data_IF_246774694025
#
_entry.id   IF_246774694025
#
_cell.length_a   1.000
_cell.length_b   1.000
_cell.length_c   1.000
_cell.angle_alpha   90.00
_cell.angle_beta   90.00
_cell.angle_gamma   90.00
#
_symmetry.space_group_name_H-M   'P 1'
#
loop_
_entity.id
_entity.type
_entity.pdbx_description
1 polymer ?
#
# COMPACT_ATOMS: atom_id res chain seq x y z
N UNK A 1 -13.33 -23.65 -52.45
CA UNK A 1 -13.27 -21.96 -52.17
C UNK A 1 -14.58 -21.59 -51.47
N UNK A 2 -14.19 -21.87 -49.73
CA UNK A 2 -14.16 -20.71 -49.00
C UNK A 2 -15.79 -20.94 -48.42
N UNK A 3 -16.56 -20.76 -47.73
CA UNK A 3 -16.21 -20.35 -45.64
C UNK A 3 -17.16 -21.40 -44.87
N UNK A 4 -16.74 -21.96 -43.47
CA UNK A 4 -17.69 -22.16 -43.11
C UNK A 4 -17.54 -21.18 -41.67
N UNK A 5 -18.55 -20.87 -41.27
CA UNK A 5 -19.10 -20.20 -40.78
C UNK A 5 -18.55 -20.74 -38.55
N UNK A 6 -18.14 -19.37 -37.98
CA UNK A 6 -17.86 -19.40 -36.48
C UNK A 6 -18.47 -20.58 -35.64
N UNK A 7 -17.28 -20.96 -34.93
CA UNK A 7 -17.21 -21.82 -33.89
C UNK A 7 -18.80 -21.78 -32.72
N UNK A 8 -19.34 -22.85 -32.38
CA UNK A 8 -20.22 -23.05 -31.67
C UNK A 8 -20.38 -24.53 -31.09
N UNK A 9 -19.65 -24.57 -29.59
CA UNK A 9 -19.76 -25.64 -28.86
C UNK A 9 -19.23 -25.35 -27.32
N UNK A 10 -19.71 -25.27 -26.31
CA UNK A 10 -19.46 -25.46 -25.16
C UNK A 10 -19.35 -26.37 -24.87
N UNK A 11 -18.42 -26.83 -23.62
CA UNK A 11 -18.61 -26.83 -22.17
C UNK A 11 -18.02 -27.12 -21.03
N UNK A 12 -17.69 -26.98 -19.83
CA UNK A 12 -18.17 -27.83 -18.70
C UNK A 12 -16.99 -27.21 -17.96
N UNK A 13 -17.36 -27.44 -16.58
CA UNK A 13 -16.87 -27.06 -15.50
C UNK A 13 -16.33 -25.58 -14.78
N UNK A 14 -17.29 -24.78 -14.69
CA UNK A 14 -16.81 -23.67 -13.43
C UNK A 14 -16.01 -23.96 -12.09
N UNK A 15 -14.91 -23.95 -12.53
CA UNK A 15 -14.02 -24.14 -11.40
C UNK A 15 -13.75 -22.48 -11.25
N UNK A 16 -14.41 -22.27 -9.88
CA UNK A 16 -13.66 -21.28 -9.58
C UNK A 16 -13.07 -21.69 -8.67
N UNK A 17 -11.89 -20.91 -9.26
CA UNK A 17 -10.27 -21.55 -9.49
C UNK A 17 -10.17 -20.34 -7.52
N UNK A 18 -10.02 -20.48 -6.74
CA UNK A 18 -9.62 -19.57 -5.60
C UNK A 18 -8.37 -18.90 -6.12
N UNK A 19 -8.88 -17.58 -6.87
CA UNK A 19 -7.65 -16.70 -7.28
C UNK A 19 -7.45 -15.73 -6.43
N UNK A 20 -6.41 -16.76 -5.64
CA UNK A 20 -5.14 -15.85 -4.96
C UNK A 20 -3.75 -16.12 -5.93
N UNK A 21 -4.02 -16.45 -7.45
CA UNK A 21 -3.20 -15.72 -8.49
C UNK A 21 -2.95 -14.71 -8.16
N UNK A 22 -1.71 -14.22 -8.12
CA UNK A 22 -1.18 -13.08 -7.75
C UNK A 22 -0.84 -12.86 -9.27
N UNK A 23 -1.89 -11.87 -9.59
CA UNK A 23 -1.57 -11.79 -11.26
C UNK A 23 -0.46 -10.77 -11.56
N UNK A 24 0.68 -11.42 -12.30
CA UNK A 24 1.72 -11.08 -12.49
C UNK A 24 1.79 -10.03 -13.52
N UNK A 25 0.77 -9.08 -13.36
CA UNK A 25 0.02 -7.92 -15.01
C UNK A 25 0.30 -6.86 -13.55
N UNK A 26 0.93 -6.42 -12.51
CA UNK A 26 1.49 -5.18 -11.75
C UNK A 26 2.32 -5.27 -11.52
N UNK A 27 3.81 -4.70 -11.83
CA UNK A 27 4.78 -4.73 -11.11
C UNK A 27 4.32 -4.06 -10.19
N UNK A 28 5.13 -4.82 -8.99
CA UNK A 28 5.12 -4.37 -7.08
C UNK A 28 4.97 -2.90 -7.59
N UNK A 29 4.30 -2.15 -7.66
CA UNK A 29 4.94 -0.12 -7.81
C UNK A 29 5.78 -0.17 -6.32
N UNK A 30 6.52 0.53 -6.79
CA UNK A 30 8.08 1.15 -5.91
C UNK A 30 6.67 1.45 -4.13
N UNK A 31 6.69 0.94 -3.76
CA UNK A 31 6.03 1.67 -2.80
C UNK A 31 6.50 3.43 -1.60
N UNK A 32 5.98 3.66 -2.40
CA UNK A 32 6.79 5.38 -2.02
C UNK A 32 5.79 5.74 -0.69
N UNK A 33 6.64 6.77 0.42
CA UNK A 33 6.02 7.60 1.48
C UNK A 33 5.09 9.03 0.91
N UNK A 34 4.00 8.83 1.39
CA UNK A 34 3.07 9.74 0.52
C UNK A 34 3.41 11.50 1.13
N UNK A 35 4.12 11.22 2.36
CA UNK A 35 4.92 12.51 3.08
C UNK A 35 5.79 13.09 1.96
N UNK A 36 6.74 12.36 1.41
CA UNK A 36 8.28 12.65 0.51
C UNK A 36 8.15 12.38 -0.44
N UNK A 37 7.27 11.17 -0.88
CA UNK A 37 7.15 11.07 -2.33
C UNK A 37 8.34 10.13 -2.43
N UNK A 38 9.52 9.88 -1.70
CA UNK A 38 10.72 8.87 -1.62
C UNK A 38 10.12 7.22 -1.99
N UNK A 39 10.20 6.36 -2.18
CA UNK A 39 10.46 5.06 -2.36
C UNK A 39 10.93 4.73 -1.06
N UNK A 40 10.27 3.88 -0.36
CA UNK A 40 10.69 3.22 0.88
C UNK A 40 11.94 2.01 0.54
N UNK A 41 12.56 2.37 1.65
CA UNK A 41 14.16 1.51 2.17
C UNK A 41 14.17 1.05 3.76
N UNK A 42 15.09 0.31 4.06
CA UNK A 42 15.39 -0.54 5.12
C UNK A 42 16.26 0.21 5.92
N UNK A 43 16.48 1.67 5.22
CA UNK A 43 17.66 2.29 5.78
C UNK A 43 16.58 3.89 6.41
N UNK A 44 16.25 5.24 6.46
CA UNK A 44 15.59 5.92 6.56
C UNK A 44 14.57 6.69 5.88
N UNK A 45 14.00 5.67 5.11
CA UNK A 45 13.13 5.72 4.55
C UNK A 45 11.90 4.18 4.70
N UNK A 46 12.57 3.87 5.97
CA UNK A 46 11.40 2.75 6.97
C UNK A 46 10.07 3.11 7.00
N UNK A 47 9.56 2.19 6.04
CA UNK A 47 7.99 2.56 6.32
C UNK A 47 7.50 2.48 7.86
N UNK A 48 7.03 3.18 8.50
CA UNK A 48 6.32 3.06 9.75
C UNK A 48 4.78 2.60 9.97
N UNK A 49 3.77 1.94 10.47
CA UNK A 49 2.26 1.77 10.59
C UNK A 49 2.04 2.80 11.51
N UNK A 50 0.86 3.61 11.02
CA UNK A 50 0.56 4.18 11.70
C UNK A 50 -0.77 3.34 12.47
N UNK A 51 -1.25 4.16 13.70
CA UNK A 51 -2.76 3.21 14.36
C UNK A 51 -3.78 3.19 13.44
N UNK A 52 -3.66 4.18 12.21
CA UNK A 52 -4.62 4.06 11.36
C UNK A 52 -4.34 3.17 10.07
N UNK A 53 -3.58 2.33 9.73
CA UNK A 53 -3.04 1.54 9.14
C UNK A 53 -2.53 1.79 7.75
N UNK A 54 -2.04 3.52 7.51
CA UNK A 54 -0.97 3.98 6.70
C UNK A 54 -0.05 3.78 7.02
N UNK A 55 0.94 4.02 5.64
CA UNK A 55 2.46 3.97 6.59
C UNK A 55 3.11 5.08 6.15
N UNK A 56 4.20 5.52 6.98
CA UNK A 56 4.78 6.73 6.70
C UNK A 56 6.45 6.50 6.80
N UNK A 57 7.55 7.06 6.02
CA UNK A 57 8.57 6.85 6.23
C UNK A 57 8.91 7.17 7.71
N UNK A 58 10.36 6.87 8.15
CA UNK A 58 10.67 6.86 9.74
C UNK A 58 11.46 8.12 9.79
N UNK A 59 11.79 8.81 9.26
CA UNK A 59 12.51 10.05 8.64
C UNK A 59 11.18 11.21 8.66
N UNK A 60 10.24 10.72 8.33
CA UNK A 60 8.86 11.73 7.90
C UNK A 60 8.84 11.78 9.32
N UNK A 61 8.32 10.25 9.42
CA UNK A 61 7.55 10.22 10.85
C UNK A 61 8.26 11.22 12.45
N UNK A 62 9.50 10.94 12.05
CA UNK A 62 10.56 11.65 13.34
C UNK A 62 9.98 13.75 12.98
N UNK A 63 10.06 13.85 11.76
CA UNK A 63 9.57 15.07 11.60
C UNK A 63 8.44 15.67 12.16
N UNK A 64 7.44 14.73 12.05
CA UNK A 64 6.04 15.04 11.79
C UNK A 64 5.44 15.02 13.62
N UNK A 65 6.26 14.71 14.63
CA UNK A 65 6.73 14.45 15.52
C UNK A 65 7.52 15.70 16.22
N UNK A 66 8.88 15.91 15.62
CA UNK A 66 9.50 17.24 16.15
C UNK A 66 8.43 18.52 16.35
N UNK A 67 7.80 18.59 14.65
CA UNK A 67 6.84 19.59 14.95
C UNK A 67 5.80 19.88 15.89
N UNK A 68 5.28 18.83 16.52
CA UNK A 68 4.43 18.77 17.31
C UNK A 68 4.53 18.42 18.87
N UNK A 69 6.12 19.45 19.77
CA UNK A 69 6.55 18.40 21.10
C UNK A 69 5.62 18.52 22.15
N UNK A 70 3.88 19.59 21.90
CA UNK A 70 2.68 19.46 23.65
C UNK A 70 2.32 18.46 23.31
N UNK A 71 2.34 17.38 22.07
CA UNK A 71 0.84 16.34 22.31
C UNK A 71 1.47 15.07 21.60
N UNK A 72 1.29 14.03 22.59
CA UNK A 72 2.20 12.52 21.63
C UNK A 72 0.94 12.31 20.67
N UNK A 73 0.65 12.82 19.78
CA UNK A 73 -0.28 12.59 18.76
C UNK A 73 -0.08 13.28 17.44
N UNK A 74 0.04 12.53 16.51
CA UNK A 74 0.12 13.20 14.70
C UNK A 74 -0.94 12.74 14.32
N UNK A 75 -1.47 13.59 13.04
CA UNK A 75 -2.58 13.58 12.10
C UNK A 75 -1.93 13.09 11.28
N UNK A 76 -2.16 11.33 10.53
CA UNK A 76 -1.95 10.95 9.45
C UNK A 76 -2.22 11.87 8.26
N UNK A 77 -0.73 11.85 7.59
CA UNK A 77 -0.53 12.41 5.98
C UNK A 77 -2.08 11.70 5.46
N UNK A 78 -2.27 10.77 5.04
CA UNK A 78 -3.23 10.28 4.07
C UNK A 78 -4.71 10.64 4.57
N UNK A 79 -4.81 9.67 6.35
CA UNK A 79 -6.55 9.95 6.47
C UNK A 79 -6.88 11.01 7.35
N UNK A 80 -5.70 11.67 7.76
CA UNK A 80 -6.35 13.18 8.55
C UNK A 80 -6.43 12.28 10.07
N UNK A 81 -6.67 10.82 10.31
CA UNK A 81 -6.99 10.55 12.37
C UNK A 81 -5.76 10.90 12.90
N UNK A 82 -6.26 11.24 13.71
CA UNK A 82 -5.04 11.52 14.53
C UNK A 82 -4.60 9.97 15.49
N UNK A 83 -3.41 9.95 15.41
CA UNK A 83 -2.36 8.30 15.82
C UNK A 83 -1.88 8.97 16.75
N UNK A 84 -2.05 7.88 17.97
CA UNK A 84 -1.49 7.79 19.25
C UNK A 84 0.07 7.55 18.73
N UNK A 85 1.11 8.01 19.26
CA UNK A 85 3.03 7.74 19.37
C UNK A 85 2.97 7.23 20.56
N UNK A 86 3.03 5.72 20.74
CA UNK A 86 3.39 5.53 21.83
C UNK A 86 5.29 4.94 21.92
N UNK A 87 5.33 5.85 22.32
CA UNK A 87 7.04 5.90 22.28
C UNK A 87 8.18 4.89 22.79
N UNK A 88 9.05 4.68 22.19
CA UNK A 88 10.01 4.19 22.28
C UNK A 88 10.97 3.84 21.07
N UNK A 89 11.12 5.13 20.32
CA UNK A 89 11.97 5.46 18.96
C UNK A 89 12.88 6.35 18.91
#
# INVERSE_FOLDING_TARGET
SSEVCYHRQPPSDEVIVNQYVLHPSTPCEPLECPTCGHMYNFTNKRPRILSCLHSVCEECLQILYESCPKYKFISCPTCKRETVLFTDY
#
